data_IF_894442042742
#
_entry.id   IF_894442042742
#
_cell.length_a   1.000
_cell.length_b   1.000
_cell.length_c   1.000
_cell.angle_alpha   90.00
_cell.angle_beta   90.00
_cell.angle_gamma   90.00
#
_symmetry.space_group_name_H-M   'P 1'
#
loop_
_entity.id
_entity.type
_entity.pdbx_description
1 polymer ?
#
# COMPACT_ATOMS: atom_id res chain seq x y z
N UNK A 1 22.52 29.93 -44.42
CA UNK A 1 22.91 31.09 -44.87
C UNK A 1 23.87 31.52 -44.13
N UNK A 2 25.19 30.99 -44.12
CA UNK A 2 26.21 31.63 -43.48
C UNK A 2 25.87 33.10 -44.03
N UNK A 3 26.26 34.50 -42.94
CA UNK A 3 26.18 35.81 -43.41
C UNK A 3 27.30 35.50 -44.22
N UNK A 4 27.31 36.78 -45.19
CA UNK A 4 28.31 37.56 -46.05
C UNK A 4 29.32 37.93 -45.99
N UNK A 5 29.03 38.47 -44.28
CA UNK A 5 30.80 39.31 -44.01
C UNK A 5 31.75 38.20 -42.98
N UNK A 6 31.13 36.84 -42.84
CA UNK A 6 32.12 35.53 -42.42
C UNK A 6 32.98 35.20 -43.80
N UNK A 7 32.10 35.24 -44.68
CA UNK A 7 33.09 35.07 -46.01
C UNK A 7 34.15 36.09 -46.36
N UNK A 8 34.18 37.15 -46.28
CA UNK A 8 34.64 38.15 -46.45
C UNK A 8 35.83 38.35 -45.67
N UNK A 9 35.88 37.94 -44.39
CA UNK A 9 37.01 38.00 -43.45
C UNK A 9 38.03 36.57 -43.33
N UNK A 10 37.28 35.66 -44.11
CA UNK A 10 37.97 34.71 -44.23
C UNK A 10 39.00 34.04 -45.40
N UNK A 11 38.44 35.29 -46.44
CA UNK A 11 39.19 35.23 -47.44
C UNK A 11 40.64 36.33 -47.95
N UNK A 12 40.63 36.94 -46.90
CA UNK A 12 41.78 38.20 -46.71
C UNK A 12 42.61 37.67 -45.77
N UNK A 13 42.58 36.55 -45.22
CA UNK A 13 43.71 35.47 -44.11
C UNK A 13 44.83 34.86 -44.96
N UNK A 14 45.90 34.73 -44.74
CA UNK A 14 47.05 34.28 -45.58
C UNK A 14 46.99 32.73 -45.38
N UNK A 15 47.24 32.03 -46.86
CA UNK A 15 47.44 30.33 -46.59
C UNK A 15 47.77 29.51 -45.33
N UNK A 16 48.77 30.35 -44.39
CA UNK A 16 49.33 29.87 -43.47
C UNK A 16 48.06 29.71 -42.32
N UNK A 17 47.29 30.95 -42.28
CA UNK A 17 46.19 31.06 -41.18
C UNK A 17 45.24 30.35 -41.54
N UNK A 18 44.97 29.94 -42.51
CA UNK A 18 43.78 29.17 -43.24
C UNK A 18 44.01 28.11 -43.04
N UNK A 19 45.46 27.13 -43.22
CA UNK A 19 45.36 25.86 -42.67
C UNK A 19 45.45 26.19 -41.16
N UNK A 20 46.19 26.62 -40.17
CA UNK A 20 45.46 26.88 -38.89
C UNK A 20 44.48 26.67 -38.54
N UNK A 21 43.13 27.80 -39.37
CA UNK A 21 42.31 27.21 -38.87
C UNK A 21 41.08 25.62 -39.52
N UNK A 22 41.98 25.33 -40.27
CA UNK A 22 41.48 24.15 -40.96
C UNK A 22 41.80 22.78 -39.96
N UNK A 23 42.94 22.85 -39.39
CA UNK A 23 43.39 21.87 -38.21
C UNK A 23 42.95 22.06 -37.08
N UNK A 24 42.85 23.34 -36.44
CA UNK A 24 41.81 24.07 -35.63
C UNK A 24 40.40 23.15 -35.58
N UNK A 25 39.71 23.57 -36.54
CA UNK A 25 38.32 22.57 -36.59
C UNK A 25 38.56 21.17 -36.51
N UNK A 26 39.72 20.72 -37.22
CA UNK A 26 39.67 19.13 -36.96
C UNK A 26 40.27 18.47 -35.90
N UNK A 27 41.01 19.36 -35.19
CA UNK A 27 41.46 18.75 -33.67
C UNK A 27 40.00 19.48 -33.00
N UNK A 28 39.22 20.27 -33.35
CA UNK A 28 37.87 20.47 -32.50
C UNK A 28 37.06 19.25 -33.07
N UNK A 29 36.49 18.57 -33.95
CA UNK A 29 35.63 17.97 -34.35
C UNK A 29 36.32 16.42 -33.71
N UNK A 30 37.70 16.37 -33.74
CA UNK A 30 38.27 14.55 -33.13
C UNK A 30 37.69 14.75 -31.52
N UNK A 31 38.14 15.89 -31.13
CA UNK A 31 37.85 15.99 -28.96
C UNK A 31 36.94 15.96 -29.24
N UNK A 32 35.50 16.88 -29.59
CA UNK A 32 34.35 16.84 -29.54
C UNK A 32 33.79 15.08 -29.82
N UNK A 33 33.95 14.24 -30.90
CA UNK A 33 33.51 13.23 -30.92
C UNK A 33 34.42 12.23 -30.11
N UNK A 34 35.52 12.38 -29.83
CA UNK A 34 36.17 11.54 -28.88
C UNK A 34 35.29 12.04 -27.01
N UNK A 35 34.89 13.28 -26.93
CA UNK A 35 34.60 13.62 -25.33
C UNK A 35 32.99 13.25 -25.50
N UNK A 36 32.01 12.74 -26.98
CA UNK A 36 30.98 12.36 -26.62
C UNK A 36 31.18 10.93 -26.48
N UNK A 37 32.28 9.57 -27.41
CA UNK A 37 32.41 8.47 -26.92
C UNK A 37 32.82 8.30 -25.50
N UNK A 38 33.42 8.95 -24.84
CA UNK A 38 34.05 8.99 -23.56
C UNK A 38 32.83 9.31 -22.43
N UNK A 39 31.56 9.99 -22.68
CA UNK A 39 30.29 10.54 -22.05
C UNK A 39 29.61 9.26 -22.21
N UNK A 40 29.37 8.98 -23.24
CA UNK A 40 28.63 7.85 -23.38
C UNK A 40 28.89 6.64 -22.68
N UNK A 41 30.52 6.08 -22.41
CA UNK A 41 31.15 4.91 -21.52
C UNK A 41 30.64 5.45 -20.17
N UNK A 42 31.24 6.25 -19.97
CA UNK A 42 30.86 6.95 -18.54
C UNK A 42 29.16 6.71 -17.92
N UNK A 43 28.30 7.19 -18.80
CA UNK A 43 26.60 7.39 -18.75
C UNK A 43 26.17 5.87 -19.38
N UNK A 44 26.49 5.12 -19.55
CA UNK A 44 26.32 3.58 -20.31
C UNK A 44 25.86 2.84 -18.48
N UNK A 45 26.66 2.92 -17.51
CA UNK A 45 26.09 1.66 -16.47
C UNK A 45 24.84 2.38 -15.73
N UNK A 46 24.59 3.90 -15.64
CA UNK A 46 23.56 4.11 -15.44
C UNK A 46 22.43 4.34 -16.10
N UNK A 47 22.37 4.41 -17.09
CA UNK A 47 21.36 4.05 -18.83
C UNK A 47 20.81 2.49 -18.66
N UNK A 48 21.42 1.39 -17.71
CA UNK A 48 21.46 0.42 -17.97
C UNK A 48 19.67 -0.17 -17.48
N UNK A 49 19.64 0.47 -16.88
CA UNK A 49 17.85 0.66 -16.19
C UNK A 49 17.09 1.60 -15.99
N UNK A 50 15.52 1.84 -15.74
CA UNK A 50 14.78 2.62 -15.57
C UNK A 50 15.19 3.88 -14.39
N UNK A 51 15.64 3.22 -13.66
CA UNK A 51 16.40 4.12 -12.18
C UNK A 51 17.38 5.19 -12.12
N UNK A 52 18.46 4.94 -13.62
CA UNK A 52 19.42 5.56 -13.62
C UNK A 52 20.55 5.05 -12.72
N UNK A 53 20.37 4.28 -12.04
CA UNK A 53 21.51 3.78 -10.93
C UNK A 53 22.29 2.83 -11.63
N UNK A 54 23.65 2.66 -11.36
CA UNK A 54 24.95 1.82 -12.12
C UNK A 54 24.79 0.92 -11.42
N UNK A 55 24.95 -0.25 -12.07
CA UNK A 55 25.09 -1.88 -11.91
C UNK A 55 23.30 -2.50 -10.68
N UNK A 56 22.29 -1.51 -10.87
CA UNK A 56 21.58 -2.13 -10.38
C UNK A 56 20.24 -3.14 -11.31
N UNK A 57 20.22 -4.31 -10.62
CA UNK A 57 19.58 -4.91 -11.49
C UNK A 57 18.59 -5.89 -10.40
N UNK A 58 17.67 -6.67 -11.10
CA UNK A 58 16.44 -7.41 -10.54
C UNK A 58 17.10 -8.35 -9.39
N UNK A 59 17.90 -8.91 -9.75
CA UNK A 59 18.28 -10.35 -8.97
C UNK A 59 19.59 -9.59 -7.78
N UNK A 60 20.21 -8.45 -7.65
CA UNK A 60 20.87 -8.58 -6.84
C UNK A 60 20.64 -6.94 -6.45
N UNK A 61 20.75 -5.61 -6.97
CA UNK A 61 20.38 -4.61 -6.28
C UNK A 61 19.36 -4.63 -5.78
N UNK A 62 17.80 -4.55 -6.24
CA UNK A 62 16.98 -4.82 -5.89
C UNK A 62 16.21 -5.93 -4.98
N UNK A 63 16.83 -7.14 -5.16
CA UNK A 63 16.59 -8.14 -3.99
C UNK A 63 17.29 -7.37 -2.84
N UNK A 64 18.28 -7.25 -2.91
CA UNK A 64 19.12 -6.48 -1.85
C UNK A 64 18.08 -5.51 -0.91
N UNK A 65 18.03 -4.36 -1.68
CA UNK A 65 16.92 -3.33 -1.24
C UNK A 65 15.64 -4.32 -0.40
N UNK A 66 14.81 -4.95 -0.95
CA UNK A 66 13.45 -5.11 -0.34
C UNK A 66 13.66 -6.34 0.12
N UNK A 67 15.04 -6.98 0.80
CA UNK A 67 15.46 -7.92 2.08
C UNK A 67 15.42 -7.17 3.24
N UNK A 68 15.97 -5.96 3.07
CA UNK A 68 16.81 -5.07 3.87
C UNK A 68 15.37 -4.29 4.39
N UNK A 69 14.68 -3.71 3.74
CA UNK A 69 13.39 -2.99 4.27
C UNK A 69 12.51 -4.09 4.44
N UNK A 70 12.54 -5.27 4.40
CA UNK A 70 11.17 -6.22 4.79
C UNK A 70 12.25 -6.83 6.20
N UNK A 71 13.51 -6.57 6.78
CA UNK A 71 14.11 -7.25 7.45
C UNK A 71 13.66 -6.38 8.48
N UNK A 72 13.94 -4.86 8.27
CA UNK A 72 13.79 -3.44 9.27
C UNK A 72 12.43 -3.55 9.52
N UNK A 73 11.04 -3.36 8.68
CA UNK A 73 9.96 -3.57 8.80
C UNK A 73 9.29 -4.64 9.63
N UNK A 74 9.97 -6.04 9.67
CA UNK A 74 9.78 -7.25 10.49
C UNK A 74 10.10 -6.51 12.06
N UNK A 75 11.23 -6.23 12.19
CA UNK A 75 11.81 -5.67 13.42
C UNK A 75 11.06 -3.80 13.87
N UNK A 76 10.13 -3.69 13.13
CA UNK A 76 9.40 -2.90 13.45
C UNK A 76 10.06 -1.30 13.64
N UNK A 77 11.36 -1.14 12.83
CA UNK A 77 12.11 0.10 13.08
C UNK A 77 11.70 0.72 11.69
N UNK A 78 10.97 2.18 11.79
CA UNK A 78 11.17 3.43 11.53
C UNK A 78 12.14 4.22 11.38
N UNK A 79 11.81 4.96 10.55
CA UNK A 79 12.64 6.33 9.67
C UNK A 79 13.53 6.03 8.72
N UNK A 80 14.98 6.74 8.74
CA UNK A 80 16.22 7.20 7.41
C UNK A 80 16.78 6.44 7.78
N UNK A 81 17.25 5.34 6.79
CA UNK A 81 17.82 4.42 7.13
C UNK A 81 19.55 4.25 5.75
N UNK A 82 20.22 4.26 6.63
CA UNK A 82 21.99 4.68 5.52
C UNK A 82 22.01 3.29 4.64
N UNK A 83 21.73 2.99 3.10
CA UNK A 83 22.25 2.24 3.05
C UNK A 83 24.29 1.75 2.87
N UNK A 84 24.48 3.02 3.39
CA UNK A 84 25.98 2.65 3.49
C UNK A 84 26.51 1.97 4.67
N UNK A 85 25.54 2.21 5.43
CA UNK A 85 25.73 1.87 7.12
C UNK A 85 26.64 0.06 6.97
N UNK A 86 27.70 -0.22 7.54
CA UNK A 86 28.44 -1.49 7.55
C UNK A 86 27.49 -2.26 8.42
N UNK A 87 27.07 -1.90 9.53
CA UNK A 87 26.25 -2.99 10.29
C UNK A 87 24.55 -3.11 9.44
N UNK A 88 24.54 -2.68 8.29
CA UNK A 88 23.34 -3.00 7.60
C UNK A 88 23.38 -4.63 7.20
N UNK A 89 23.51 -5.48 7.68
CA UNK A 89 24.02 -6.88 7.30
C UNK A 89 23.07 -7.63 6.89
N UNK A 90 22.47 -8.27 5.73
CA UNK A 90 21.58 -9.17 5.39
C UNK A 90 22.40 -10.35 4.43
N UNK A 91 22.14 -11.56 5.46
CA UNK A 91 23.05 -13.02 5.69
C UNK A 91 21.96 -13.84 3.90
N UNK A 92 22.74 -12.94 3.01
CA UNK A 92 22.41 -13.50 1.83
C UNK A 92 22.98 -13.08 0.80
N UNK A 93 23.37 -14.45 -0.54
CA UNK A 93 25.01 -13.67 -1.29
C UNK A 93 23.90 -13.24 -2.65
N UNK A 94 23.88 -11.65 -2.92
CA UNK A 94 23.66 -10.89 -3.80
C UNK A 94 24.11 -10.89 -4.99
N UNK A 95 25.43 -11.75 -5.09
CA UNK A 95 25.95 -11.50 -6.29
C UNK A 95 25.77 -13.25 -7.67
N UNK A 96 24.61 -13.75 -7.24
CA UNK A 96 24.36 -14.66 -7.88
C UNK A 96 23.27 -14.27 -9.11
N UNK A 97 22.98 -15.02 -10.04
CA UNK A 97 21.60 -14.72 -10.87
C UNK A 97 19.97 -15.35 -10.13
N UNK A 98 20.08 -15.79 -9.27
CA UNK A 98 18.93 -16.70 -8.62
C UNK A 98 18.71 -16.10 -7.34
N UNK A 99 18.98 -14.79 -7.36
CA UNK A 99 18.58 -14.18 -5.36
C UNK A 99 17.30 -13.72 -5.97
N UNK A 100 16.06 -14.21 -4.62
CA UNK A 100 14.94 -13.81 -5.12
C UNK A 100 14.85 -12.97 -3.55
N UNK A 101 13.75 -12.17 -3.43
CA UNK A 101 13.25 -11.40 -2.44
C UNK A 101 12.64 -12.18 -1.41
N UNK A 102 13.47 -12.05 -0.06
CA UNK A 102 12.47 -12.74 1.18
C UNK A 102 11.17 -11.71 1.16
N UNK A 103 10.19 -12.67 1.76
CA UNK A 103 8.66 -12.16 1.80
C UNK A 103 8.46 -12.39 3.04
N UNK A 104 7.26 -10.89 3.81
CA UNK A 104 6.61 -11.20 5.14
C UNK A 104 5.41 -11.85 5.11
N UNK A 105 5.08 -13.17 5.05
CA UNK A 105 3.44 -14.00 4.34
C UNK A 105 2.81 -13.56 5.72
N UNK A 106 3.66 -13.95 7.02
CA UNK A 106 2.82 -13.62 8.28
C UNK A 106 2.33 -12.33 8.24
N UNK A 107 2.79 -11.01 7.64
CA UNK A 107 2.30 -9.48 7.98
C UNK A 107 1.05 -9.55 7.85
N UNK A 108 0.50 -9.59 6.67
CA UNK A 108 -0.82 -9.62 6.63
C UNK A 108 -1.85 -10.08 7.61
N UNK A 109 -1.59 -11.23 7.93
CA UNK A 109 -2.35 -12.15 9.20
C UNK A 109 -2.07 -10.89 10.60
N UNK A 110 -0.88 -10.61 10.82
CA UNK A 110 -0.25 -9.75 11.71
C UNK A 110 -1.14 -8.29 12.23
N UNK A 111 -1.02 -7.83 11.40
CA UNK A 111 -2.59 -6.52 10.76
C UNK A 111 -3.25 -6.64 10.92
N UNK A 112 -4.25 -7.82 10.09
CA UNK A 112 -5.51 -8.15 10.55
C UNK A 112 -5.87 -8.25 11.98
N UNK A 113 -4.94 -9.28 12.89
CA UNK A 113 -5.07 -9.66 14.15
C UNK A 113 -4.36 -8.51 15.55
N UNK A 114 -3.60 -7.17 14.55
CA UNK A 114 -3.32 -6.53 15.54
C UNK A 114 -4.67 -5.65 16.36
N UNK A 115 -4.43 -4.84 17.43
CA UNK A 115 -5.76 -4.42 18.13
C UNK A 115 -5.07 -3.28 17.54
N UNK A 116 -6.24 -2.25 16.48
CA UNK A 116 -6.58 -0.80 15.86
C UNK A 116 -6.72 -0.35 16.69
N UNK A 117 -6.43 1.37 16.89
CA UNK A 117 -7.27 2.48 17.65
C UNK A 117 -8.51 2.14 16.54
N UNK A 118 -9.87 2.98 17.26
CA UNK A 118 -10.71 3.20 16.41
C UNK A 118 -10.54 4.23 15.22
N UNK A 119 -9.61 5.05 15.53
CA UNK A 119 -9.21 6.19 14.36
C UNK A 119 -8.87 5.87 12.96
N UNK A 120 -7.75 4.50 12.93
CA UNK A 120 -7.04 3.87 12.28
C UNK A 120 -8.51 2.77 11.55
N UNK A 121 -8.75 1.94 12.81
CA UNK A 121 -9.84 1.17 11.86
C UNK A 121 -10.88 1.75 11.00
N UNK A 122 -11.96 2.61 11.36
CA UNK A 122 -12.57 3.30 10.65
C UNK A 122 -11.77 3.60 9.45
N UNK A 123 -11.04 4.76 9.48
CA UNK A 123 -10.25 4.35 7.67
C UNK A 123 -9.90 3.10 6.66
N UNK A 124 -9.37 1.88 7.75
CA UNK A 124 -9.50 1.11 7.26
C UNK A 124 -10.60 0.73 6.62
N UNK A 125 -11.52 0.40 7.47
CA UNK A 125 -13.52 0.15 7.29
C UNK A 125 -13.36 1.07 5.86
N UNK A 126 -13.36 1.96 6.07
CA UNK A 126 -14.00 2.89 4.71
C UNK A 126 -12.91 3.23 3.42
N UNK A 127 -11.87 2.57 3.25
CA UNK A 127 -10.97 2.65 2.79
C UNK A 127 -10.90 1.42 1.39
N UNK A 128 -12.24 0.50 1.99
CA UNK A 128 -12.64 -1.15 1.04
C UNK A 128 -14.31 -0.77 1.12
N UNK A 129 -14.49 -2.05 0.33
CA UNK A 129 -15.82 -2.59 -0.05
C UNK A 129 -16.42 -3.12 1.05
N UNK A 130 -17.68 -3.02 1.42
CA UNK A 130 -18.52 -4.06 2.07
C UNK A 130 -18.08 -5.72 1.87
N UNK A 131 -18.15 -5.98 0.63
CA UNK A 131 -17.51 -7.21 -0.23
C UNK A 131 -16.26 -7.56 0.77
N UNK A 132 -15.19 -6.89 0.64
CA UNK A 132 -13.67 -7.44 1.54
C UNK A 132 -13.71 -6.95 2.79
N UNK A 133 -14.75 -6.13 3.13
CA UNK A 133 -15.05 -6.45 5.08
C UNK A 133 -15.60 -7.29 5.72
N UNK A 134 -16.83 -7.65 5.05
CA UNK A 134 -17.60 -9.09 5.18
C UNK A 134 -16.83 -10.24 5.20
N UNK A 135 -15.53 -10.59 4.70
CA UNK A 135 -14.92 -11.54 4.97
C UNK A 135 -14.04 -11.67 5.90
N UNK A 136 -13.58 -10.48 6.72
CA UNK A 136 -12.60 -10.32 7.59
C UNK A 136 -13.78 -10.26 8.90
N UNK A 137 -14.45 -9.53 8.76
CA UNK A 137 -15.32 -9.88 10.08
C UNK A 137 -15.15 -10.90 10.92
N UNK A 138 -15.14 -10.86 12.30
CA UNK A 138 -15.65 -11.73 13.11
C UNK A 138 -17.11 -12.14 13.16
N UNK A 139 -17.20 -13.22 13.93
CA UNK A 139 -18.70 -13.73 14.47
C UNK A 139 -19.31 -12.55 15.40
N UNK A 140 -20.24 -11.85 14.36
CA UNK A 140 -20.87 -10.57 15.41
C UNK A 140 -21.59 -11.35 16.53
N UNK A 141 -21.43 -10.22 17.92
CA UNK A 141 -21.85 -10.66 19.13
C UNK A 141 -23.34 -9.61 19.07
N UNK A 142 -23.17 -8.31 18.93
CA UNK A 142 -23.87 -7.86 18.97
C UNK A 142 -24.52 -6.79 17.27
N UNK A 143 -25.63 -6.41 17.27
CA UNK A 143 -26.07 -5.67 16.21
C UNK A 143 -25.87 -4.15 16.05
N UNK A 144 -25.79 -3.94 17.40
CA UNK A 144 -25.84 -2.16 17.72
C UNK A 144 -24.99 -1.85 18.47
N UNK A 145 -24.72 -0.84 18.80
CA UNK A 145 -23.98 -0.29 19.79
C UNK A 145 -23.72 -0.46 21.10
N UNK A 146 -25.40 0.11 21.20
CA UNK A 146 -25.97 0.11 22.90
C UNK A 146 -26.14 -1.61 23.30
N UNK A 147 -25.84 -2.64 22.53
CA UNK A 147 -26.41 -4.37 22.87
C UNK A 147 -27.48 -4.83 23.11
N UNK A 148 -28.43 -3.59 22.57
CA UNK A 148 -30.03 -4.00 22.51
C UNK A 148 -30.21 -5.42 21.69
N UNK A 149 -30.07 -6.04 20.39
CA UNK A 149 -29.66 -6.73 19.88
C UNK A 149 -28.51 -7.74 20.16
N UNK A 150 -28.58 -8.74 20.68
CA UNK A 150 -27.80 -10.40 20.53
C UNK A 150 -27.75 -10.74 19.42
N UNK A 151 -26.41 -11.42 18.92
CA UNK A 151 -26.27 -12.09 17.44
C UNK A 151 -25.57 -13.06 17.81
N UNK A 152 -25.23 -13.51 18.81
CA UNK A 152 -24.13 -14.76 18.58
C UNK A 152 -25.25 -16.01 18.30
N UNK A 153 -24.43 -17.17 17.95
CA UNK A 153 -24.71 -17.82 17.39
C UNK A 153 -25.15 -19.13 18.11
N UNK A 154 -25.17 -19.09 19.16
CA UNK A 154 -25.70 -19.85 20.08
C UNK A 154 -25.56 -18.97 21.95
N UNK A 155 -26.18 -19.35 22.93
CA UNK A 155 -25.93 -19.06 24.35
C UNK A 155 -24.40 -18.68 25.01
N UNK A 156 -23.91 -19.95 24.89
CA UNK A 156 -22.73 -20.14 25.57
C UNK A 156 -21.65 -18.99 24.78
N UNK A 157 -22.00 -19.39 23.36
CA UNK A 157 -21.38 -17.46 22.96
C UNK A 157 -21.35 -16.20 23.04
N UNK A 158 -22.37 -16.08 23.44
CA UNK A 158 -23.13 -14.67 23.86
C UNK A 158 -22.43 -14.28 25.29
N UNK A 159 -22.81 -15.37 26.36
CA UNK A 159 -22.06 -15.24 27.41
C UNK A 159 -20.40 -14.67 27.43
N UNK A 160 -19.36 -15.65 26.41
CA UNK A 160 -18.39 -15.04 26.22
C UNK A 160 -18.31 -13.79 25.75
N UNK A 161 -19.11 -13.30 24.59
CA UNK A 161 -19.00 -12.06 24.45
C UNK A 161 -19.17 -10.93 25.40
N UNK A 162 -20.92 -11.08 26.16
CA UNK A 162 -20.62 -10.28 27.13
C UNK A 162 -19.72 -10.09 28.36
N UNK A 163 -19.16 -11.19 28.43
CA UNK A 163 -17.87 -11.14 29.34
C UNK A 163 -16.57 -10.40 28.94
N UNK A 164 -16.30 -10.80 27.47
CA UNK A 164 -14.90 -10.14 27.05
C UNK A 164 -14.88 -9.62 25.46
N UNK A 165 -15.96 -9.08 25.18
CA UNK A 165 -15.67 -8.65 23.63
C UNK A 165 -16.25 -7.04 23.54
N UNK A 166 -17.23 -6.54 24.70
CA UNK A 166 -17.74 -5.83 24.85
C UNK A 166 -16.88 -4.39 24.02
N UNK A 167 -15.43 -4.46 24.75
CA UNK A 167 -14.84 -3.44 23.94
C UNK A 167 -14.06 -2.96 22.50
N UNK A 168 -14.52 -4.49 21.40
CA UNK A 168 -13.79 -4.59 20.72
C UNK A 168 -15.17 -4.05 19.17
N UNK A 169 -14.84 -2.99 18.65
CA UNK A 169 -15.89 -2.87 17.34
C UNK A 169 -15.94 -4.06 16.52
N UNK A 170 -15.34 -4.77 16.49
CA UNK A 170 -15.42 -5.79 15.41
C UNK A 170 -16.43 -6.81 15.59
N UNK A 171 -17.00 -6.99 17.26
CA UNK A 171 -18.24 -7.87 17.00
C UNK A 171 -19.37 -7.02 17.14
N UNK A 172 -19.49 -5.87 16.42
CA UNK A 172 -20.37 -4.95 16.10
C UNK A 172 -20.88 -4.97 14.90
N UNK A 173 -21.88 -5.44 14.43
CA UNK A 173 -22.52 -5.27 13.05
C UNK A 173 -22.71 -3.43 12.44
N UNK A 174 -22.75 -3.22 13.61
CA UNK A 174 -22.90 -1.33 13.21
C UNK A 174 -21.62 -0.87 12.66
N UNK A 175 -20.53 -1.30 13.80
CA UNK A 175 -19.54 -0.68 13.20
C UNK A 175 -18.96 -0.86 11.86
N UNK A 176 -19.11 -2.15 11.30
CA UNK A 176 -18.95 -2.70 9.78
C UNK A 176 -20.20 -1.66 8.75
N UNK A 177 -21.06 -1.23 8.99
CA UNK A 177 -22.47 -1.01 8.17
C UNK A 177 -22.57 0.75 8.05
N UNK A 178 -21.85 0.97 9.31
CA UNK A 178 -21.86 2.93 9.45
C UNK A 178 -20.43 3.34 8.75
N UNK A 179 -19.60 2.10 8.49
CA UNK A 179 -18.43 2.44 7.45
C UNK A 179 -18.29 2.13 6.66
N UNK A 180 -19.06 1.28 6.01
CA UNK A 180 -19.90 0.93 4.52
C UNK A 180 -20.16 2.15 3.80
N UNK A 181 -19.36 2.16 2.85
CA UNK A 181 -19.92 3.50 1.68
C UNK A 181 -21.87 3.31 1.54
N UNK A 182 -22.54 4.08 1.50
CA UNK A 182 -23.38 3.94 1.08
C UNK A 182 -24.66 3.19 -0.22
N UNK A 183 -23.90 3.41 -1.08
CA UNK A 183 -23.98 3.00 -2.74
C UNK A 183 -23.19 1.66 -2.43
N UNK A 184 -22.63 1.07 -1.93
CA UNK A 184 -21.92 0.08 -1.80
C UNK A 184 -22.76 -0.93 -1.32
N UNK A 185 -22.93 -0.76 0.20
CA UNK A 185 -24.29 -1.11 0.69
C UNK A 185 -25.70 -1.23 0.04
N UNK A 186 -26.14 -0.57 -0.18
CA UNK A 186 -27.34 -0.53 -1.51
C UNK A 186 -27.28 -1.41 -2.81
N UNK A 187 -25.87 -1.39 -3.15
CA UNK A 187 -26.08 -2.17 -4.41
C UNK A 187 -24.95 -3.72 -4.21
N UNK A 188 -25.03 -3.69 -2.84
CA UNK A 188 -24.15 -5.35 -2.66
C UNK A 188 -24.88 -6.47 -2.64
N UNK A 189 -24.02 -7.53 -3.28
CA UNK A 189 -25.49 -8.85 -2.92
C UNK A 189 -25.42 -9.44 -1.60
N UNK A 190 -24.82 -9.01 -0.64
CA UNK A 190 -25.56 -9.28 0.62
C UNK A 190 -26.48 -8.40 1.28
N UNK A 191 -26.75 -7.20 0.71
CA UNK A 191 -28.29 -6.68 0.69
C UNK A 191 -29.25 -7.11 1.11
N UNK A 192 -29.62 -8.41 0.17
CA UNK A 192 -30.78 -9.05 0.41
C UNK A 192 -30.99 -9.68 1.67
N UNK A 193 -29.60 -10.65 2.12
CA UNK A 193 -29.66 -11.60 3.46
C UNK A 193 -29.54 -10.86 4.51
N UNK A 194 -28.82 -9.79 4.21
CA UNK A 194 -28.78 -8.64 5.94
C UNK A 194 -29.99 -8.18 5.92
N UNK A 195 -31.20 -8.05 4.97
CA UNK A 195 -32.26 -7.79 4.84
C UNK A 195 -33.44 -8.55 5.65
N UNK A 196 -33.55 -9.65 4.98
CA UNK A 196 -33.98 -10.78 5.39
C UNK A 196 -33.59 -11.25 7.00
N UNK A 197 -32.37 -11.40 6.85
CA UNK A 197 -31.72 -12.28 8.88
C UNK A 197 -32.03 -11.24 9.84
N UNK A 198 -31.79 -9.62 9.57
CA UNK A 198 -31.43 -8.69 10.35
C UNK A 198 -32.54 -7.76 10.03
N UNK A 199 -32.74 -7.06 8.74
CA UNK A 199 -33.37 -5.77 8.97
C UNK A 199 -34.78 -5.59 9.32
N UNK A 200 -35.35 -7.06 8.61
CA UNK A 200 -36.53 -7.01 8.94
C UNK A 200 -36.68 -7.76 10.28
N UNK A 201 -36.41 -8.06 10.84
CA UNK A 201 -36.15 -8.47 12.45
C UNK A 201 -36.48 -7.30 13.13
N UNK A 202 -35.70 -6.22 12.70
CA UNK A 202 -35.51 -5.28 13.83
C UNK A 202 -36.44 -3.90 13.42
N UNK A 203 -36.96 -4.17 12.38
CA UNK A 203 -37.90 -3.46 11.77
C UNK A 203 -39.37 -3.61 12.57
N UNK A 204 -39.50 -5.00 13.26
CA UNK A 204 -40.96 -5.41 14.34
C UNK A 204 -40.51 -4.23 15.68
N UNK A 205 -39.62 -3.88 16.19
CA UNK A 205 -39.04 -3.16 17.23
C UNK A 205 -39.53 -1.89 16.73
N UNK A 206 -39.94 -0.53 17.51
CA UNK A 206 -39.97 0.79 17.46
C UNK A 206 -38.53 1.27 16.88
N UNK A 207 -37.45 0.90 18.33
CA UNK A 207 -36.24 1.04 18.38
C UNK A 207 -35.38 0.59 17.27
N UNK A 208 -35.89 -0.67 16.84
CA UNK A 208 -35.11 -1.28 15.70
C UNK A 208 -35.54 -0.69 14.86
N UNK A 209 -36.69 -0.49 13.92
CA UNK A 209 -37.23 0.82 13.00
C UNK A 209 -36.42 1.71 12.48
N UNK A 210 -36.17 2.95 13.92
CA UNK A 210 -35.33 4.15 13.96
C UNK A 210 -33.73 3.53 13.70
N UNK A 211 -33.18 2.80 13.83
CA UNK A 211 -31.75 2.17 13.45
C UNK A 211 -31.41 2.23 12.53
N UNK A 212 -32.59 0.98 11.57
CA UNK A 212 -32.44 0.61 10.34
C UNK A 212 -32.88 2.16 9.08
N UNK A 213 -33.92 3.14 9.66
CA UNK A 213 -34.03 4.17 8.70
C UNK A 213 -32.78 5.32 8.70
N UNK A 214 -32.27 5.15 9.73
CA UNK A 214 -31.14 5.76 10.35
C UNK A 214 -30.00 5.43 9.54
N UNK A 215 -29.29 3.95 10.04
CA UNK A 215 -28.38 3.83 8.92
C UNK A 215 -28.42 3.93 7.48
N UNK A 216 -29.59 3.06 7.00
CA UNK A 216 -30.18 3.01 5.18
C UNK A 216 -29.96 4.63 4.74
N UNK A 217 -30.88 5.49 5.83
CA UNK A 217 -30.72 6.39 5.02
C UNK A 217 -29.79 7.88 5.17
N UNK A 218 -28.82 7.19 5.34
CA UNK A 218 -27.03 8.78 4.85
C UNK A 218 -27.24 8.34 3.90
N UNK A 219 -26.38 9.42 3.25
CA UNK A 219 -26.12 9.89 1.90
C UNK A 219 -24.39 9.48 2.01
N UNK A 220 -23.76 10.02 3.39
CA UNK A 220 -22.13 10.05 3.32
C UNK A 220 -21.79 9.35 4.76
N UNK A 221 -20.68 9.52 4.57
CA UNK A 221 -20.36 8.75 6.55
C UNK A 221 -20.15 10.36 7.13
N UNK A 222 -20.25 9.88 8.41
CA UNK A 222 -20.25 10.58 10.03
C UNK A 222 -18.61 10.97 9.66
N UNK A 223 -17.85 12.34 9.96
CA UNK A 223 -16.77 12.82 9.97
C UNK A 223 -16.42 11.73 10.96
N UNK A 224 -14.85 11.26 10.54
CA UNK A 224 -14.20 10.64 11.23
C UNK A 224 -14.14 10.79 12.77
N UNK A 225 -13.99 11.76 13.33
CA UNK A 225 -14.09 12.40 15.20
C UNK A 225 -15.30 11.81 15.23
N UNK A 226 -16.23 12.47 14.90
CA UNK A 226 -17.42 11.47 15.30
C UNK A 226 -17.90 10.64 15.44
N UNK A 227 -17.57 10.10 14.31
CA UNK A 227 -17.54 8.43 14.42
C UNK A 227 -16.84 7.86 15.54
N UNK A 228 -15.60 8.38 15.70
CA UNK A 228 -14.79 8.24 16.60
C UNK A 228 -15.41 8.27 17.78
N UNK A 229 -15.88 9.38 18.32
CA UNK A 229 -16.35 9.92 19.61
C UNK A 229 -17.36 8.90 20.10
N UNK A 230 -18.11 8.60 18.69
CA UNK A 230 -19.51 7.42 19.15
C UNK A 230 -19.15 6.19 19.33
N UNK A 231 -17.97 5.85 18.68
CA UNK A 231 -17.35 4.66 19.22
C UNK A 231 -17.04 4.73 21.30
N UNK A 232 -16.09 5.65 21.07
CA UNK A 232 -15.83 5.71 22.84
C UNK A 232 -17.06 5.89 23.15
N UNK A 233 -17.81 6.63 23.10
CA UNK A 233 -19.16 6.59 23.93
C UNK A 233 -19.21 5.56 24.31
N UNK A 234 -20.32 4.61 23.92
CA UNK A 234 -20.22 3.23 24.14
C UNK A 234 -19.01 2.41 24.06
N UNK A 235 -18.45 2.67 24.93
CA UNK A 235 -16.90 1.92 25.23
C UNK A 235 -16.21 0.90 24.52
N UNK A 236 -16.27 1.23 22.82
CA UNK A 236 -15.50 0.82 21.80
C UNK A 236 -14.09 1.58 22.01
N UNK A 237 -13.16 0.56 22.54
CA UNK A 237 -12.10 1.05 22.60
C UNK A 237 -10.59 0.50 21.49
N UNK A 238 -11.19 -0.62 20.54
CA UNK A 238 -10.41 -0.90 19.77
C UNK A 238 -11.15 -1.58 18.55
N UNK A 239 -10.78 -2.35 17.38
CA UNK A 239 -11.14 -2.99 16.80
C UNK A 239 -10.02 -3.93 16.45
N UNK A 240 -10.22 -5.13 16.44
CA UNK A 240 -9.58 -6.50 16.30
C UNK A 240 -10.32 -7.43 15.52
N UNK A 241 -9.88 -8.10 14.23
CA UNK A 241 -10.38 -9.19 13.68
C UNK A 241 -9.93 -10.40 14.80
N UNK A 242 -10.84 -11.86 14.63
CA UNK A 242 -10.30 -13.13 15.09
C UNK A 242 -9.72 -13.79 13.78
N UNK A 243 -9.06 -14.58 14.23
CA UNK A 243 -8.07 -16.05 13.37
C UNK A 243 -9.33 -16.36 12.63
N UNK A 244 -9.69 -16.43 10.83
CA UNK A 244 -10.24 -17.01 10.75
C UNK A 244 -9.10 -18.04 9.48
N UNK A 245 -10.24 -19.30 8.70
CA UNK A 245 -9.23 -19.97 8.01
C UNK A 245 -9.57 -20.17 6.91
N UNK A 246 -10.68 -19.80 6.36
CA UNK A 246 -11.38 -19.25 5.38
C UNK A 246 -11.00 -18.92 3.96
N UNK A 247 -9.98 -17.71 4.63
CA UNK A 247 -9.19 -16.84 3.21
C UNK A 247 -7.85 -16.70 3.93
N UNK A 248 -6.54 -16.86 2.80
CA UNK A 248 -5.68 -16.24 3.46
C UNK A 248 -5.23 -14.59 2.77
N UNK A 249 -4.86 -14.25 3.87
CA UNK A 249 -4.98 -12.70 3.94
C UNK A 249 -3.62 -12.26 3.16
N UNK A 250 -4.08 -11.34 1.97
CA UNK A 250 -2.93 -10.53 1.27
C UNK A 250 -2.62 -9.60 1.68
N UNK A 251 -1.23 -9.30 1.02
CA UNK A 251 -0.55 -8.07 1.25
C UNK A 251 0.43 -7.72 -0.40
N UNK A 252 0.53 -6.25 0.03
CA UNK A 252 1.26 -6.22 -1.15
C UNK A 252 2.05 -4.78 -0.78
N UNK A 253 3.22 -5.01 -0.60
CA UNK A 253 4.38 -3.93 0.05
C UNK A 253 4.83 -3.27 -0.91
N UNK A 254 5.46 -1.90 -1.63
CA UNK A 254 6.34 -1.22 -2.69
C UNK A 254 7.14 -0.56 -1.79
N UNK A 255 8.43 -0.40 -1.94
CA UNK A 255 9.42 0.89 -2.00
C UNK A 255 9.80 1.53 -3.39
N UNK A 256 9.74 2.59 -3.02
CA UNK A 256 9.83 4.26 -4.21
C UNK A 256 10.73 4.50 -4.12
N UNK A 257 12.13 4.54 -5.25
CA UNK A 257 12.92 4.43 -5.24
C UNK A 257 13.17 6.13 -6.29
N UNK A 258 13.89 7.06 -5.53
CA UNK A 258 13.78 8.45 -5.65
C UNK A 258 15.27 8.29 -6.46
N UNK A 259 15.35 8.76 -8.16
CA UNK A 259 17.10 8.93 -8.61
C UNK A 259 17.32 10.93 -8.60
N UNK A 260 18.41 10.77 -8.72
CA UNK A 260 19.36 12.00 -8.90
C UNK A 260 18.49 13.12 -9.63
N UNK A 261 17.83 12.55 -10.48
CA UNK A 261 16.91 13.67 -11.65
C UNK A 261 15.76 13.96 -10.78
N UNK A 262 15.32 13.34 -9.45
CA UNK A 262 14.01 13.62 -9.04
C UNK A 262 12.61 12.47 -9.81
N UNK A 263 13.33 11.64 -10.69
CA UNK A 263 12.50 10.37 -11.21
C UNK A 263 12.22 9.36 -10.08
N UNK A 264 10.66 9.26 -9.80
CA UNK A 264 10.19 8.21 -8.84
C UNK A 264 9.78 7.20 -9.38
N UNK A 265 10.28 5.74 -9.12
CA UNK A 265 9.97 4.17 -9.45
C UNK A 265 9.37 2.97 -8.47
N UNK A 266 8.42 2.70 -8.58
CA UNK A 266 8.01 1.90 -7.29
C UNK A 266 8.67 0.44 -7.84
N UNK A 267 8.74 -0.14 -6.61
CA UNK A 267 9.37 -1.55 -7.15
C UNK A 267 8.45 -2.28 -5.26
N UNK A 268 7.88 -3.15 -6.07
CA UNK A 268 6.93 -4.06 -5.07
C UNK A 268 7.98 -5.18 -4.83
N UNK A 269 8.22 -4.94 -3.26
CA UNK A 269 8.81 -6.23 -2.09
C UNK A 269 8.38 -7.49 -2.00
N UNK A 270 6.86 -7.10 -1.38
CA UNK A 270 6.42 -8.54 -1.17
C UNK A 270 4.80 -8.36 -1.95
N UNK A 271 4.41 -9.69 -2.58
CA UNK A 271 2.84 -9.93 -2.87
C UNK A 271 2.35 -10.97 -2.59
N UNK A 272 1.40 -11.05 -1.67
CA UNK A 272 1.00 -11.87 -1.33
C UNK A 272 -0.53 -12.06 -2.03
N UNK A 273 -0.89 -12.77 -2.47
CA UNK A 273 -2.60 -12.61 -2.86
C UNK A 273 -3.55 -12.75 -1.90
N UNK A 274 -4.73 -12.64 -1.93
CA UNK A 274 -5.93 -13.02 -1.00
C UNK A 274 -6.25 -13.93 -2.13
N UNK A 275 -6.36 -15.31 -1.12
CA UNK A 275 -7.48 -16.28 -1.94
C UNK A 275 -8.04 -17.31 -0.75
N UNK A 276 -9.31 -17.94 -1.36
CA UNK A 276 -9.90 -18.67 -0.94
C UNK A 276 -8.82 -19.94 -0.23
N UNK A 277 -9.08 -19.99 1.07
CA UNK A 277 -8.58 -21.37 1.34
C UNK A 277 -9.42 -22.62 1.00
N UNK A 278 -8.68 -23.63 -0.05
CA UNK A 278 -9.24 -24.30 -0.30
C UNK A 278 -9.87 -25.14 1.07
N UNK A 279 -11.45 -25.94 1.16
CA UNK A 279 -11.95 -26.44 2.32
C UNK A 279 -11.11 -28.23 1.77
N UNK A 280 -10.45 -28.43 1.34
CA UNK A 280 -9.90 -29.68 0.75
C UNK A 280 -8.24 -29.79 1.11
N UNK A 281 -8.03 -30.42 2.25
CA UNK A 281 -7.19 -31.61 2.35
C UNK A 281 -7.64 -33.03 2.02
#
# INVERSE_FOLDING_TARGET
MLPSFLTQVYDDKSPATKRLWAIGGFVYIVATAAGTVVYLVVLRPSLANDHFWPHFNATGGQTFLADVVNAKAIAGVGGTLDLSDPTLVVFKDYSIPTAVMDMRPANARAILLQRMPPAQAIQVLRSTTLYSNIHTQPMACWVDFNQTYEMAHSTAHQAICNARRQANAAFYVESLLRNTDPADLASSTFMAAMKSAIFTTLQATPTGATWVSTLLGRQTWANLADEVALWQAHGLVYYQNTLQNFYQEGTQDSIVVVNALNIRQSITITSLPNTVRSLAA
#
